data_IF_410229329487
#
_entry.id   IF_410229329487
#
_cell.length_a   1.000
_cell.length_b   1.000
_cell.length_c   1.000
_cell.angle_alpha   90.00
_cell.angle_beta   90.00
_cell.angle_gamma   90.00
#
_symmetry.space_group_name_H-M   'P 1'
#
loop_
_entity.id
_entity.type
_entity.pdbx_description
1 polymer ?
#
# COMPACT_ATOMS: atom_id res chain seq x y z
N UNK A 1 -37.98 -9.76 24.14
CA UNK A 1 -36.63 -9.17 24.58
C UNK A 1 -36.54 -8.26 24.20
N UNK A 2 -36.07 -7.35 25.15
CA UNK A 2 -36.65 -5.89 24.97
C UNK A 2 -34.80 -5.21 23.50
N UNK A 3 -35.70 -4.82 22.82
CA UNK A 3 -34.65 -4.11 21.77
C UNK A 3 -33.91 -3.01 22.92
N UNK A 4 -32.26 -3.37 22.68
CA UNK A 4 -32.01 -1.82 23.29
C UNK A 4 -31.63 -0.93 22.40
N UNK A 5 -32.18 -0.11 22.45
CA UNK A 5 -31.89 1.65 22.03
C UNK A 5 -31.32 1.54 21.28
N UNK A 6 -31.25 1.53 19.48
CA UNK A 6 -30.08 1.85 19.03
C UNK A 6 -29.38 3.31 18.85
N UNK A 7 -28.15 3.35 18.88
CA UNK A 7 -27.41 4.62 19.50
C UNK A 7 -28.12 5.92 18.43
N UNK A 8 -27.26 7.10 19.04
CA UNK A 8 -28.04 8.19 18.38
C UNK A 8 -26.63 8.81 18.16
N UNK A 9 -25.90 9.34 16.78
CA UNK A 9 -24.47 9.71 16.59
C UNK A 9 -24.94 11.43 16.04
N UNK A 10 -23.80 12.05 15.81
CA UNK A 10 -23.88 13.56 15.50
C UNK A 10 -24.03 13.58 13.83
N UNK A 11 -24.98 14.40 13.59
CA UNK A 11 -25.14 14.24 12.43
C UNK A 11 -24.42 14.79 11.23
N UNK A 12 -23.99 13.84 10.40
CA UNK A 12 -22.99 13.95 9.66
C UNK A 12 -21.36 13.24 9.97
N UNK A 13 -21.74 12.57 11.48
CA UNK A 13 -20.88 11.74 11.96
C UNK A 13 -20.43 10.52 11.11
N UNK A 14 -20.14 10.62 9.97
CA UNK A 14 -19.78 9.36 8.85
C UNK A 14 -18.81 8.62 9.54
N UNK A 15 -17.79 8.74 10.41
CA UNK A 15 -17.36 7.56 11.31
C UNK A 15 -17.92 6.95 12.20
N UNK A 16 -18.58 7.48 13.42
CA UNK A 16 -18.90 6.76 14.40
C UNK A 16 -20.05 5.52 13.73
N UNK A 17 -20.51 6.28 12.41
CA UNK A 17 -21.46 5.37 11.77
C UNK A 17 -20.62 3.63 11.38
N UNK A 18 -19.29 4.14 10.69
CA UNK A 18 -18.71 3.55 9.98
C UNK A 18 -18.26 2.54 11.13
N UNK A 19 -17.62 3.34 12.13
CA UNK A 19 -16.80 1.99 13.30
C UNK A 19 -18.19 1.68 13.71
N UNK A 20 -18.95 1.37 13.85
CA UNK A 20 -20.72 0.87 14.06
C UNK A 20 -20.41 -0.58 13.92
N UNK A 21 -20.69 0.04 12.14
CA UNK A 21 -20.86 -0.72 11.64
C UNK A 21 -19.57 -1.82 11.49
N UNK A 22 -18.42 -1.72 11.78
CA UNK A 22 -17.29 -2.34 12.37
C UNK A 22 -17.30 -3.04 12.94
N UNK A 23 -18.04 -2.69 13.93
CA UNK A 23 -18.53 -3.25 15.32
C UNK A 23 -19.20 -4.12 15.23
N UNK A 24 -20.69 -4.44 14.23
CA UNK A 24 -21.19 -5.23 13.83
C UNK A 24 -20.57 -6.35 12.97
N UNK A 25 -20.04 -6.39 12.12
CA UNK A 25 -19.15 -7.48 11.62
C UNK A 25 -18.12 -7.66 11.53
N UNK A 26 -17.96 -7.20 13.55
CA UNK A 26 -16.91 -8.24 14.09
C UNK A 26 -17.88 -9.39 15.06
N UNK A 27 -19.16 -9.25 14.87
CA UNK A 27 -20.16 -10.17 15.01
C UNK A 27 -20.28 -11.54 14.29
N UNK A 28 -19.77 -10.97 13.13
CA UNK A 28 -19.96 -11.98 12.13
C UNK A 28 -18.91 -13.18 12.26
N UNK A 29 -19.37 -14.64 12.09
CA UNK A 29 -18.14 -15.37 12.48
C UNK A 29 -17.22 -15.82 11.39
N UNK A 30 -16.01 -15.89 11.78
CA UNK A 30 -15.15 -15.98 10.22
C UNK A 30 -15.10 -16.90 9.33
N UNK A 31 -15.48 -17.65 8.11
CA UNK A 31 -15.03 -18.79 6.85
C UNK A 31 -14.22 -18.20 6.10
N UNK A 32 -13.85 -19.39 5.68
CA UNK A 32 -12.74 -18.85 4.21
C UNK A 32 -13.37 -18.27 2.96
N UNK A 33 -15.23 -18.74 3.15
CA UNK A 33 -15.48 -18.62 1.71
C UNK A 33 -16.81 -17.20 1.49
N UNK A 34 -16.21 -16.47 2.73
CA UNK A 34 -16.94 -15.33 3.21
C UNK A 34 -16.32 -14.07 3.79
N UNK A 35 -16.70 -13.13 3.48
CA UNK A 35 -16.24 -11.76 4.17
C UNK A 35 -17.04 -11.27 5.40
N UNK A 36 -16.57 -11.14 6.68
CA UNK A 36 -17.35 -10.36 8.00
C UNK A 36 -17.76 -9.17 7.11
N UNK A 37 -18.99 -9.17 7.35
CA UNK A 37 -19.22 -7.75 6.50
C UNK A 37 -20.35 -7.02 7.52
N UNK A 38 -20.61 -5.93 8.16
CA UNK A 38 -21.09 -5.28 8.55
C UNK A 38 -22.01 -4.13 8.26
N UNK A 39 -23.31 -3.75 8.34
CA UNK A 39 -24.23 -2.54 7.80
C UNK A 39 -24.83 -2.10 9.10
N UNK A 40 -25.19 -0.74 8.66
CA UNK A 40 -26.15 0.04 9.78
C UNK A 40 -27.08 1.08 9.16
N UNK A 41 -28.16 1.12 9.11
CA UNK A 41 -29.35 2.25 8.32
C UNK A 41 -29.28 3.46 9.15
N UNK A 42 -29.06 4.11 8.90
CA UNK A 42 -29.10 5.69 9.58
C UNK A 42 -29.91 6.77 9.17
N UNK A 43 -31.09 7.27 10.14
CA UNK A 43 -31.44 8.87 9.59
C UNK A 43 -30.92 9.56 9.48
N UNK A 44 -30.36 10.14 8.34
CA UNK A 44 -29.56 11.01 7.82
C UNK A 44 -29.67 12.78 8.92
N UNK A 45 -30.89 13.06 8.63
CA UNK A 45 -31.63 14.37 9.42
C UNK A 45 -31.63 14.20 10.88
N UNK A 46 -31.33 13.17 11.73
CA UNK A 46 -31.30 12.98 13.18
C UNK A 46 -29.89 12.06 13.72
N UNK A 47 -29.15 12.00 12.90
CA UNK A 47 -28.17 10.89 13.41
C UNK A 47 -27.97 9.76 14.06
N UNK A 48 -29.77 9.74 14.07
CA UNK A 48 -30.04 7.71 14.36
C UNK A 48 -30.11 7.07 14.01
N UNK A 49 -29.57 5.84 14.37
CA UNK A 49 -29.54 4.47 13.95
C UNK A 49 -30.76 3.56 14.06
N UNK A 50 -31.25 3.51 13.18
CA UNK A 50 -32.89 2.84 12.62
C UNK A 50 -32.30 1.11 12.69
N UNK A 51 -31.41 0.30 12.32
CA UNK A 51 -31.37 -0.75 12.11
C UNK A 51 -29.83 -0.98 11.92
N UNK A 52 -29.32 -2.56 11.85
CA UNK A 52 -27.90 -3.17 11.87
C UNK A 52 -28.56 -4.38 11.54
N UNK A 53 -26.96 -5.03 11.10
CA UNK A 53 -26.89 -5.69 10.13
C UNK A 53 -25.43 -6.52 10.60
N UNK A 54 -25.12 -8.00 10.30
CA UNK A 54 -24.08 -8.32 9.93
C UNK A 54 -24.05 -10.01 9.30
N UNK A 55 -23.18 -10.18 8.12
CA UNK A 55 -23.25 -11.03 7.52
C UNK A 55 -23.41 -12.67 8.47
N UNK A 56 -24.12 -13.87 7.97
CA UNK A 56 -24.65 -14.71 8.90
C UNK A 56 -25.36 -14.85 10.17
N UNK A 57 -26.00 -12.99 10.07
CA UNK A 57 -26.64 -12.61 11.56
C UNK A 57 -28.13 -13.81 11.54
N UNK A 58 -28.54 -14.05 10.52
CA UNK A 58 -29.94 -14.65 10.39
C UNK A 58 -29.53 -16.21 9.99
N UNK A 59 -30.46 -17.44 10.22
CA UNK A 59 -30.17 -19.10 9.34
C UNK A 59 -30.62 -18.65 8.24
N UNK A 60 -29.52 -19.77 7.62
CA UNK A 60 -30.00 -19.86 6.37
C UNK A 60 -30.70 -20.04 5.65
N UNK A 61 -31.60 -19.69 4.68
CA UNK A 61 -33.12 -20.18 3.94
C UNK A 61 -33.83 -19.21 4.62
N UNK A 62 -33.87 -18.06 5.37
CA UNK A 62 -34.41 -17.71 5.90
C UNK A 62 -35.88 -16.70 5.57
N UNK A 63 -36.88 -17.30 6.05
CA UNK A 63 -38.02 -16.99 5.07
C UNK A 63 -38.12 -17.08 3.61
N UNK A 64 -37.94 -18.48 3.44
CA UNK A 64 -37.44 -18.65 1.95
C UNK A 64 -37.12 -18.11 1.24
N UNK A 65 -36.21 -17.28 1.13
CA UNK A 65 -34.44 -16.51 0.70
C UNK A 65 -33.62 -17.24 0.82
N UNK A 66 -33.52 -18.30 -0.50
CA UNK A 66 -32.43 -19.48 -0.26
C UNK A 66 -31.07 -18.90 0.34
N UNK A 67 -29.87 -19.82 0.79
CA UNK A 67 -28.62 -19.47 1.39
C UNK A 67 -28.46 -18.47 2.63
N UNK A 68 -27.44 -17.73 2.35
CA UNK A 68 -27.14 -17.07 3.73
C UNK A 68 -27.23 -15.52 3.65
N UNK A 69 -27.21 -15.09 4.26
CA UNK A 69 -27.74 -13.16 4.68
C UNK A 69 -26.48 -12.97 4.80
N UNK A 70 -26.55 -11.54 3.98
CA UNK A 70 -25.46 -10.53 3.82
C UNK A 70 -25.81 -9.15 4.96
N UNK A 71 -24.96 -8.18 5.63
CA UNK A 71 -25.33 -7.64 6.63
C UNK A 71 -26.10 -6.70 6.07
N UNK A 72 -26.01 -6.07 4.74
CA UNK A 72 -27.66 -4.83 4.18
C UNK A 72 -28.39 -5.36 4.47
N UNK A 73 -28.99 -6.75 3.85
CA UNK A 73 -30.13 -7.62 3.82
C UNK A 73 -30.48 -7.53 5.43
N UNK A 74 -29.74 -8.39 6.08
CA UNK A 74 -30.08 -8.15 7.67
C UNK A 74 -30.37 -6.89 8.60
N UNK A 75 -30.49 -5.90 7.62
CA UNK A 75 -31.37 -4.52 8.68
C UNK A 75 -32.18 -4.35 7.64
N UNK A 76 -32.64 -4.88 6.54
CA UNK A 76 -33.97 -4.99 6.20
C UNK A 76 -34.87 -5.36 6.57
N UNK A 77 -34.17 -6.84 7.09
CA UNK A 77 -35.19 -8.28 7.44
C UNK A 77 -35.65 -7.44 8.69
N UNK A 78 -34.97 -7.36 9.76
CA UNK A 78 -34.95 -6.25 11.25
C UNK A 78 -36.35 -5.51 10.82
N UNK A 79 -36.37 -4.62 10.08
CA UNK A 79 -37.29 -3.59 9.72
C UNK A 79 -38.64 -4.36 9.42
N UNK A 80 -38.45 -5.37 8.43
CA UNK A 80 -39.46 -5.92 7.89
C UNK A 80 -40.35 -6.56 8.87
N UNK A 81 -39.32 -7.54 9.83
CA UNK A 81 -40.10 -8.29 11.25
C UNK A 81 -40.71 -7.46 11.80
N UNK A 82 -39.92 -6.20 12.72
CA UNK A 82 -40.42 -5.60 13.36
C UNK A 82 -41.78 -4.53 12.73
N UNK A 83 -41.92 -4.42 11.68
CA UNK A 83 -43.24 -3.94 10.99
C UNK A 83 -44.28 -4.94 10.71
N UNK A 84 -44.00 -6.15 10.17
CA UNK A 84 -44.61 -6.93 9.66
C UNK A 84 -45.02 -6.81 8.11
N UNK A 85 -43.84 -6.09 7.48
CA UNK A 85 -43.57 -5.96 6.16
C UNK A 85 -42.67 -7.01 5.43
N UNK A 86 -43.12 -6.65 4.25
CA UNK A 86 -42.31 -7.21 2.98
C UNK A 86 -40.60 -6.36 3.09
N UNK A 87 -39.34 -6.91 2.80
CA UNK A 87 -38.24 -5.94 2.52
C UNK A 87 -38.87 -4.71 1.39
N UNK A 88 -39.55 -5.07 0.80
CA UNK A 88 -39.77 -4.23 -0.72
C UNK A 88 -40.88 -2.62 0.05
N UNK A 89 -41.34 -3.24 1.02
CA UNK A 89 -42.34 -2.38 1.81
C UNK A 89 -42.09 -1.48 2.63
N UNK A 90 -40.74 -2.04 3.24
CA UNK A 90 -39.56 -1.21 4.28
C UNK A 90 -39.87 0.44 4.09
N UNK A 91 -40.10 0.75 2.60
CA UNK A 91 -39.95 2.38 2.40
C UNK A 91 -41.03 3.24 3.13
N UNK A 92 -42.23 2.50 3.47
CA UNK A 92 -43.22 3.34 3.96
C UNK A 92 -43.27 3.13 5.52
N UNK A 93 -41.88 2.64 6.34
CA UNK A 93 -41.70 2.67 7.57
C UNK A 93 -40.29 3.42 7.70
N UNK A 94 -39.46 3.74 6.39
CA UNK A 94 -37.99 4.14 6.64
C UNK A 94 -38.53 5.89 6.80
N UNK A 95 -37.39 6.72 7.19
CA UNK A 95 -37.26 8.23 6.81
C UNK A 95 -37.02 8.43 5.64
N UNK A 96 -37.46 9.53 5.00
CA UNK A 96 -37.19 9.87 3.95
C UNK A 96 -35.41 10.36 3.43
N UNK A 97 -35.21 10.39 4.13
CA UNK A 97 -33.71 10.73 4.08
C UNK A 97 -32.66 9.59 4.87
N UNK A 98 -32.59 8.76 4.51
CA UNK A 98 -32.07 7.17 5.19
C UNK A 98 -30.45 7.21 4.42
N UNK A 99 -30.00 7.07 5.14
CA UNK A 99 -28.13 6.46 4.64
C UNK A 99 -28.07 5.17 5.20
N UNK A 100 -27.36 4.46 4.11
CA UNK A 100 -26.58 2.87 4.39
C UNK A 100 -25.57 3.21 4.72
N UNK A 101 -24.76 2.69 5.67
CA UNK A 101 -22.95 2.60 5.94
C UNK A 101 -23.10 1.12 5.85
N UNK A 102 -21.85 0.53 5.11
CA UNK A 102 -21.68 -0.60 4.82
C UNK A 102 -20.20 -1.07 5.00
N UNK A 103 -19.91 -1.92 5.82
CA UNK A 103 -17.81 -1.82 6.04
C UNK A 103 -17.61 -2.61 4.60
N UNK A 104 -18.28 -3.26 3.81
CA UNK A 104 -17.88 -3.68 2.41
C UNK A 104 -18.84 -3.38 1.04
N UNK A 105 -18.64 -3.38 0.05
CA UNK A 105 -19.35 -3.26 -1.43
C UNK A 105 -20.35 -3.91 -1.12
N UNK A 106 -21.52 -3.30 -1.55
CA UNK A 106 -23.12 -3.65 -1.84
C UNK A 106 -22.70 -4.90 -2.85
N UNK A 107 -22.92 -6.24 -2.71
CA UNK A 107 -22.99 -6.78 -3.60
C UNK A 107 -23.44 -6.99 -5.12
N UNK A 108 -22.94 -7.16 -6.86
CA UNK A 108 -23.80 -7.27 -7.47
C UNK A 108 -24.45 -7.99 -7.96
N UNK A 109 -23.84 -9.71 -8.00
CA UNK A 109 -23.71 -10.85 -8.51
C UNK A 109 -23.55 -11.83 -6.99
N UNK A 110 -24.17 -12.76 -6.41
CA UNK A 110 -24.53 -13.70 -6.28
C UNK A 110 -24.16 -15.50 -6.17
N UNK A 111 -23.42 -16.09 -6.15
CA UNK A 111 -23.47 -17.43 -6.70
C UNK A 111 -24.05 -18.19 -6.06
N UNK A 112 -25.26 -17.55 -5.09
CA UNK A 112 -26.43 -18.69 -4.52
C UNK A 112 -27.29 -18.45 -5.64
N UNK A 113 -27.68 -17.55 -6.65
CA UNK A 113 -28.74 -16.85 -7.20
C UNK A 113 -29.60 -15.96 -6.43
N UNK A 114 -29.44 -15.47 -5.32
CA UNK A 114 -30.29 -14.49 -4.81
C UNK A 114 -30.33 -13.14 -5.39
N UNK A 115 -31.67 -12.65 -4.82
CA UNK A 115 -31.08 -10.88 -5.09
C UNK A 115 -29.87 -10.41 -4.65
N UNK A 116 -29.37 -9.45 -5.05
CA UNK A 116 -28.03 -9.24 -4.73
C UNK A 116 -28.23 -7.61 -4.12
N UNK A 117 -27.66 -7.17 -2.71
CA UNK A 117 -27.36 -6.32 -1.99
C UNK A 117 -27.84 -5.08 -2.42
N UNK A 118 -26.91 -4.60 -3.86
CA UNK A 118 -27.29 -3.54 -4.76
C UNK A 118 -28.86 -3.74 -5.07
N UNK A 119 -29.72 -4.80 -5.59
CA UNK A 119 -31.08 -4.38 -5.72
C UNK A 119 -32.00 -4.59 -4.90
N UNK A 120 -31.56 -4.98 -3.97
CA UNK A 120 -32.04 -5.05 -2.65
C UNK A 120 -32.35 -3.01 -2.41
N UNK A 121 -31.13 -2.92 -2.17
CA UNK A 121 -30.86 -1.04 -2.02
C UNK A 121 -31.58 -0.50 -3.09
N UNK A 122 -31.50 -0.77 -4.30
CA UNK A 122 -32.63 0.21 -5.54
C UNK A 122 -33.99 0.15 -5.42
N UNK A 123 -33.98 -0.90 -5.12
CA UNK A 123 -36.04 -1.59 -4.74
C UNK A 123 -35.97 -0.04 -3.25
N UNK A 124 -35.24 0.44 -2.24
CA UNK A 124 -35.60 1.24 -1.17
C UNK A 124 -34.96 3.21 -2.04
N UNK A 125 -34.75 2.80 -3.13
CA UNK A 125 -34.15 4.17 -3.97
C UNK A 125 -35.14 5.40 -3.73
N UNK A 126 -36.58 5.52 -3.54
CA UNK A 126 -37.02 6.09 -3.11
C UNK A 126 -36.82 7.07 -1.56
N UNK A 127 -36.11 6.06 -0.28
CA UNK A 127 -35.70 6.35 0.82
C UNK A 127 -34.33 6.51 1.05
N UNK A 128 -33.60 5.35 0.63
CA UNK A 128 -32.33 5.59 0.74
C UNK A 128 -31.74 6.18 -0.66
N UNK A 129 -31.15 7.51 -0.03
CA UNK A 129 -30.34 8.05 -1.37
C UNK A 129 -28.78 8.10 -1.19
N UNK A 130 -28.06 7.68 0.47
CA UNK A 130 -26.62 7.74 0.04
C UNK A 130 -26.32 6.72 0.19
N UNK A 131 -25.34 5.92 0.21
CA UNK A 131 -24.51 4.66 0.89
C UNK A 131 -23.11 5.17 1.17
N UNK A 132 -22.47 4.98 2.34
CA UNK A 132 -21.69 5.01 2.39
C UNK A 132 -20.62 3.49 2.57
N UNK A 133 -19.48 3.38 2.10
CA UNK A 133 -19.20 2.03 1.98
C UNK A 133 -17.68 2.20 2.39
N UNK A 134 -17.40 1.07 3.45
CA UNK A 134 -16.14 0.94 4.40
C UNK A 134 -14.93 0.73 3.05
N UNK A 135 -14.81 -0.60 2.54
CA UNK A 135 -14.27 -1.13 1.16
C UNK A 135 -14.95 -1.96 0.24
N UNK A 136 -14.11 -1.96 -1.24
CA UNK A 136 -15.12 -2.47 -1.98
C UNK A 136 -14.93 -4.11 -2.15
N UNK A 137 -15.28 -5.04 -2.57
CA UNK A 137 -15.13 -6.38 -2.18
C UNK A 137 -14.55 -6.36 -3.21
N UNK A 138 -13.28 -7.45 -2.80
CA UNK A 138 -11.99 -7.67 -2.81
C UNK A 138 -12.51 -8.89 -4.31
N UNK A 139 -11.49 -9.08 -5.24
CA UNK A 139 -12.42 -9.57 -6.62
C UNK A 139 -11.78 -11.45 -5.90
N UNK A 140 -11.76 -11.77 -4.57
CA UNK A 140 -12.01 -13.35 -4.03
C UNK A 140 -13.08 -14.01 -4.59
N UNK A 141 -14.21 -13.46 -4.30
CA UNK A 141 -15.00 -14.19 -4.81
C UNK A 141 -16.42 -13.82 -6.00
N UNK A 142 -15.85 -12.66 -6.64
CA UNK A 142 -16.56 -11.82 -8.00
C UNK A 142 -16.00 -11.01 -8.50
N UNK A 143 -15.20 -11.92 -10.00
CA UNK A 143 -14.63 -10.76 -11.17
C UNK A 143 -15.76 -10.21 -11.35
N UNK A 144 -15.18 -8.72 -10.73
CA UNK A 144 -15.79 -7.89 -11.27
C UNK A 144 -17.59 -7.29 -10.56
N UNK A 145 -17.37 -6.79 -9.58
CA UNK A 145 -18.55 -5.87 -9.07
C UNK A 145 -18.51 -4.74 -9.10
N UNK A 146 -19.80 -4.45 -10.17
CA UNK A 146 -20.10 -2.74 -10.48
C UNK A 146 -20.85 -2.36 -9.64
N UNK A 147 -21.57 -2.70 -8.25
CA UNK A 147 -22.00 -2.64 -7.02
C UNK A 147 -22.27 -0.68 -7.27
N UNK A 148 -21.07 -0.23 -6.80
CA UNK A 148 -20.91 0.87 -7.14
C UNK A 148 -21.59 1.61 -8.20
N UNK A 149 -20.89 1.10 -9.69
CA UNK A 149 -22.14 2.28 -10.51
C UNK A 149 -23.17 2.04 -10.76
N UNK A 150 -23.44 1.04 -10.38
CA UNK A 150 -25.29 0.42 -10.47
C UNK A 150 -25.90 1.20 -9.47
N UNK A 151 -25.53 1.75 -8.60
CA UNK A 151 -26.32 2.73 -7.64
C UNK A 151 -26.10 3.79 -7.46
N UNK A 152 -24.48 4.57 -8.59
CA UNK A 152 -24.92 6.02 -8.96
C UNK A 152 -25.71 6.10 -10.33
N UNK A 153 -25.76 5.02 -10.98
CA UNK A 153 -26.34 5.47 -12.33
C UNK A 153 -28.04 5.53 -11.89
N UNK A 154 -28.43 5.21 -10.90
CA UNK A 154 -29.70 5.12 -10.23
C UNK A 154 -30.15 6.05 -9.48
N UNK A 155 -28.96 7.04 -9.07
CA UNK A 155 -29.11 8.53 -8.36
C UNK A 155 -28.82 8.32 -6.81
N UNK A 156 -27.93 7.55 -6.65
CA UNK A 156 -27.33 7.06 -5.29
C UNK A 156 -25.79 7.69 -4.79
N UNK A 157 -25.46 8.43 -4.41
CA UNK A 157 -24.54 8.94 -4.03
C UNK A 157 -23.65 7.97 -3.54
N UNK A 158 -22.24 7.73 -3.88
CA UNK A 158 -21.32 6.82 -3.25
C UNK A 158 -20.01 7.57 -3.29
N UNK A 159 -19.35 8.12 -1.59
CA UNK A 159 -18.49 9.18 -1.74
C UNK A 159 -17.17 9.15 -0.92
N UNK A 160 -16.08 9.61 -2.04
CA UNK A 160 -15.18 9.27 -1.91
C UNK A 160 -14.58 10.85 -0.97
N UNK A 161 -13.21 10.61 -0.17
CA UNK A 161 -12.80 11.46 0.43
C UNK A 161 -12.98 13.04 0.03
N UNK A 162 -13.00 14.35 0.59
CA UNK A 162 -13.22 15.27 -0.13
C UNK A 162 -11.46 15.60 -0.35
N UNK A 163 -10.83 15.43 0.39
CA UNK A 163 -8.94 15.74 0.37
C UNK A 163 -8.63 15.01 -1.36
N UNK A 164 -9.15 13.94 -1.45
CA UNK A 164 -8.40 13.12 -2.42
C UNK A 164 -9.37 13.83 -3.70
N UNK A 165 -10.38 13.97 -3.74
CA UNK A 165 -11.30 14.83 -4.51
C UNK A 165 -10.42 16.34 -4.91
N UNK A 166 -9.52 16.56 -3.80
CA UNK A 166 -8.91 17.78 -4.10
C UNK A 166 -7.94 17.57 -4.99
N UNK A 167 -7.48 16.77 -4.79
CA UNK A 167 -5.90 16.23 -5.52
C UNK A 167 -6.03 15.82 -7.02
N UNK A 168 -7.50 15.90 -7.23
CA UNK A 168 -7.88 15.20 -8.75
C UNK A 168 -7.80 16.40 -9.94
N UNK A 169 -7.67 16.55 -11.12
CA UNK A 169 -7.41 17.97 -12.08
C UNK A 169 -9.21 18.27 -12.07
N UNK A 170 -8.91 19.47 -12.34
CA UNK A 170 -10.04 20.63 -11.69
C UNK A 170 -11.16 19.97 -13.19
N UNK A 171 -12.56 19.88 -12.31
CA UNK A 171 -13.74 20.03 -13.11
C UNK A 171 -13.59 18.19 -13.87
N UNK A 172 -13.14 17.30 -13.42
CA UNK A 172 -12.90 15.85 -14.22
C UNK A 172 -14.02 15.15 -13.56
N UNK A 173 -15.02 14.42 -14.57
CA UNK A 173 -15.97 13.64 -13.87
C UNK A 173 -15.22 12.30 -13.57
N UNK A 174 -15.66 11.96 -12.21
CA UNK A 174 -15.12 10.58 -11.57
C UNK A 174 -15.80 9.57 -12.60
N UNK A 175 -15.63 8.46 -13.31
CA UNK A 175 -16.23 7.31 -14.13
C UNK A 175 -16.26 5.91 -13.09
N UNK A 176 -15.12 6.19 -12.26
CA UNK A 176 -15.18 4.61 -11.72
C UNK A 176 -13.96 4.83 -10.34
N UNK A 177 -13.93 3.75 -9.74
CA UNK A 177 -12.91 3.41 -8.44
C UNK A 177 -12.89 2.55 -8.13
N UNK A 178 -11.89 1.34 -8.40
CA UNK A 178 -11.65 -0.03 -8.29
C UNK A 178 -10.63 -0.04 -7.24
N UNK A 179 -10.57 -1.25 -6.54
CA UNK A 179 -9.47 -2.05 -5.90
C UNK A 179 -8.60 -2.11 -6.77
N UNK A 180 -7.41 -2.40 -6.37
CA UNK A 180 -6.23 -2.66 -7.50
C UNK A 180 -5.02 -2.96 -7.07
N UNK A 181 -4.50 -4.13 -7.15
CA UNK A 181 -3.23 -4.27 -6.80
C UNK A 181 -3.11 -5.49 -5.40
N UNK A 182 -1.72 -5.76 -5.02
CA UNK A 182 -1.84 -5.86 -3.59
C UNK A 182 -0.51 -5.21 -2.85
N UNK A 183 -0.77 -5.00 -1.45
CA UNK A 183 0.05 -4.30 -1.08
C UNK A 183 0.40 -4.49 0.50
N UNK A 184 1.54 -5.02 1.29
CA UNK A 184 1.08 -5.75 2.61
C UNK A 184 0.69 -4.50 3.67
N UNK A 185 0.97 -3.38 3.44
CA UNK A 185 0.99 -2.41 4.21
C UNK A 185 -0.33 -1.48 4.23
N UNK A 186 -0.62 -1.45 2.76
CA UNK A 186 -1.58 -0.48 2.27
C UNK A 186 -2.80 -0.92 1.37
N UNK A 187 -3.97 -0.07 1.59
CA UNK A 187 -5.10 -0.67 0.59
C UNK A 187 -4.82 -0.01 -0.44
N UNK A 188 -5.00 -0.36 -1.40
CA UNK A 188 -4.41 0.18 -3.03
C UNK A 188 -5.70 0.28 -3.89
N UNK A 189 -6.05 1.46 -4.87
CA UNK A 189 -7.26 1.24 -5.64
C UNK A 189 -6.92 1.96 -6.41
N UNK A 190 -7.70 2.04 -7.79
CA UNK A 190 -7.89 3.09 -9.14
C UNK A 190 -8.84 4.01 -9.23
N UNK A 191 -8.76 4.97 -9.28
CA UNK A 191 -9.45 5.91 -9.67
C UNK A 191 -9.64 6.34 -11.22
N UNK A 192 -10.24 6.55 -11.97
CA UNK A 192 -10.91 6.65 -13.16
C UNK A 192 -11.27 8.28 -13.30
N UNK A 193 -10.88 8.76 -14.27
CA UNK A 193 -11.94 9.95 -14.69
C UNK A 193 -11.67 10.23 -16.34
N UNK A 194 -13.01 11.17 -16.31
CA UNK A 194 -12.46 12.27 -17.45
C UNK A 194 -12.53 13.58 -17.29
N UNK A 195 -11.46 13.44 -18.11
CA UNK A 195 -11.18 15.08 -17.89
C UNK A 195 -12.18 16.18 -18.69
N UNK A 196 -11.82 17.48 -18.35
CA UNK A 196 -13.00 18.08 -18.82
C UNK A 196 -12.94 18.51 -20.31
N UNK A 197 -12.09 17.98 -21.43
CA UNK A 197 -12.00 17.68 -22.59
C UNK A 197 -12.42 16.32 -22.97
N UNK A 198 -12.86 15.70 -22.43
CA UNK A 198 -13.23 14.30 -22.24
C UNK A 198 -12.06 13.15 -22.58
N UNK A 199 -10.75 13.53 -22.28
CA UNK A 199 -10.11 12.96 -21.92
C UNK A 199 -10.04 11.71 -21.10
N UNK A 200 -10.01 10.48 -21.05
CA UNK A 200 -9.74 9.57 -19.89
C UNK A 200 -8.19 9.48 -18.96
N UNK A 201 -8.27 9.09 -17.90
CA UNK A 201 -6.83 9.77 -16.94
C UNK A 201 -7.31 8.99 -15.86
N UNK A 202 -6.21 7.78 -15.69
CA UNK A 202 -6.31 7.04 -14.33
C UNK A 202 -5.22 7.16 -13.30
N UNK A 203 -5.50 7.17 -12.14
CA UNK A 203 -4.62 7.34 -10.89
C UNK A 203 -4.90 6.20 -9.78
N UNK A 204 -3.72 5.58 -9.50
CA UNK A 204 -3.12 4.79 -8.06
C UNK A 204 -3.40 6.15 -6.87
N UNK A 205 -4.47 5.03 -5.59
CA UNK A 205 -4.32 5.55 -5.09
C UNK A 205 -4.01 4.43 -3.71
N UNK A 206 -3.37 4.61 -2.75
CA UNK A 206 -2.73 3.75 -1.33
C UNK A 206 -3.15 4.96 0.01
N UNK A 207 -4.26 4.16 0.70
CA UNK A 207 -4.41 4.45 1.96
C UNK A 207 -3.90 3.41 2.64
N UNK A 208 -3.16 4.23 4.06
CA UNK A 208 -2.87 3.70 4.78
C UNK A 208 -3.05 4.50 6.46
N UNK A 209 -3.41 4.10 7.50
CA UNK A 209 -3.81 4.04 8.73
C UNK A 209 -2.51 4.79 9.60
N UNK A 210 -2.80 5.34 10.76
CA UNK A 210 -2.09 5.76 11.90
C UNK A 210 -0.90 6.69 11.08
N UNK A 211 -0.03 7.36 12.42
CA UNK A 211 1.30 7.71 12.28
C UNK A 211 1.95 7.32 11.17
N UNK A 212 2.07 6.00 11.35
CA UNK A 212 3.11 5.72 10.79
C UNK A 212 3.09 5.29 9.44
N UNK A 213 1.16 5.39 8.79
CA UNK A 213 0.87 5.33 7.55
C UNK A 213 0.94 6.91 6.75
N UNK A 214 0.81 8.02 7.34
CA UNK A 214 1.09 9.23 7.27
C UNK A 214 2.52 9.70 6.99
N UNK A 215 3.66 9.08 7.74
CA UNK A 215 4.98 8.92 7.46
C UNK A 215 5.65 8.02 6.06
N UNK A 216 4.77 7.00 6.17
CA UNK A 216 5.15 6.01 4.95
C UNK A 216 4.54 6.72 3.29
N UNK A 217 3.05 7.45 3.36
CA UNK A 217 2.89 7.84 2.06
C UNK A 217 3.44 9.09 1.94
N UNK A 218 4.22 9.88 2.87
CA UNK A 218 4.91 11.11 2.82
C UNK A 218 6.41 10.36 1.80
N UNK A 219 6.81 9.79 2.88
CA UNK A 219 8.22 8.90 2.30
C UNK A 219 8.07 8.73 1.28
N UNK A 220 7.17 7.61 0.51
CA UNK A 220 6.85 7.13 -1.12
C UNK A 220 6.46 8.87 -1.96
N UNK A 221 5.76 9.73 -1.35
CA UNK A 221 5.64 10.53 -2.80
C UNK A 221 6.83 11.49 -2.43
N UNK A 222 7.55 11.48 -2.04
CA UNK A 222 9.43 12.46 -2.02
C UNK A 222 9.96 11.80 -2.72
N UNK A 223 9.75 10.25 -2.44
CA UNK A 223 10.86 9.42 -3.56
C UNK A 223 10.62 9.12 -4.69
N UNK A 224 9.10 8.85 -4.82
CA UNK A 224 8.69 9.14 -6.31
C UNK A 224 8.70 10.60 -7.25
N UNK A 225 8.73 11.50 -6.14
CA UNK A 225 8.99 12.56 -6.34
C UNK A 225 10.12 13.25 -6.58
N UNK A 226 11.28 12.72 -6.45
CA UNK A 226 12.83 13.08 -6.79
C UNK A 226 13.40 12.09 -8.05
N UNK A 227 12.65 10.74 -8.26
CA UNK A 227 12.92 10.20 -8.99
C UNK A 227 12.46 10.84 -10.33
N UNK A 228 10.93 10.88 -10.49
CA UNK A 228 10.66 11.68 -11.49
C UNK A 228 10.99 12.87 -11.96
N UNK A 229 11.71 13.76 -11.54
CA UNK A 229 12.41 15.49 -11.04
C UNK A 229 13.43 14.61 -12.51
N UNK A 230 13.88 13.34 -12.28
CA UNK A 230 15.06 13.29 -12.49
C UNK A 230 15.05 12.08 -13.63
N UNK A 231 13.74 11.45 -13.92
CA UNK A 231 13.57 10.22 -15.02
C UNK A 231 11.92 10.51 -15.35
N UNK A 232 11.47 11.49 -15.16
CA UNK A 232 10.08 11.39 -15.26
C UNK A 232 9.35 9.72 -16.64
N UNK A 233 9.92 9.60 -17.45
CA UNK A 233 9.89 8.27 -18.86
C UNK A 233 9.92 6.85 -17.57
N UNK A 234 10.59 6.94 -16.14
CA UNK A 234 10.78 5.62 -15.54
C UNK A 234 9.86 5.57 -13.99
N UNK A 235 9.21 6.44 -13.95
CA UNK A 235 8.27 6.08 -12.82
C UNK A 235 6.76 6.95 -13.10
N UNK A 236 5.98 6.70 -12.42
CA UNK A 236 4.52 7.43 -12.68
C UNK A 236 4.77 8.45 -11.90
N UNK A 237 3.93 9.59 -12.73
CA UNK A 237 3.50 10.61 -12.12
C UNK A 237 3.24 10.65 -10.31
N UNK A 238 4.04 10.86 -9.33
CA UNK A 238 3.28 11.34 -8.29
C UNK A 238 2.48 12.27 -8.01
N UNK A 239 1.46 12.29 -7.64
CA UNK A 239 0.58 13.89 -7.59
C UNK A 239 0.31 14.34 -6.44
N UNK A 240 -0.08 13.67 -5.26
CA UNK A 240 -0.06 14.43 -3.93
C UNK A 240 0.22 13.04 -2.91
N UNK A 241 0.64 13.11 -1.68
CA UNK A 241 0.20 12.69 -0.69
C UNK A 241 -0.75 13.40 0.52
N UNK A 242 -1.63 12.95 1.70
CA UNK A 242 -2.45 13.82 2.24
C UNK A 242 -3.37 12.92 3.27
N UNK A 243 -4.54 13.21 4.15
CA UNK A 243 -5.01 12.77 5.36
C UNK A 243 -6.24 13.00 5.04
N UNK A 244 -6.86 12.21 5.12
CA UNK A 244 -8.57 12.06 4.93
C UNK A 244 -9.12 13.27 5.71
N UNK A 245 -10.45 13.97 4.97
CA UNK A 245 -11.04 15.01 5.76
C UNK A 245 -11.89 14.40 7.53
N UNK A 246 -12.72 12.99 6.45
CA UNK A 246 -13.76 11.97 6.44
C UNK A 246 -13.35 11.24 8.02
N UNK A 247 -12.31 11.14 7.60
CA UNK A 247 -11.64 9.73 8.15
C UNK A 247 -10.73 10.20 9.11
N UNK A 248 -10.33 9.88 10.37
CA UNK A 248 -8.80 10.69 11.12
C UNK A 248 -7.87 9.58 11.12
N UNK A 249 -7.27 9.61 11.27
CA UNK A 249 -5.68 9.39 10.86
C UNK A 249 -5.96 7.96 9.95
N UNK A 250 -5.99 8.49 8.64
CA UNK A 250 -6.08 8.13 7.42
C UNK A 250 -5.33 8.59 6.45
N UNK A 251 -4.46 8.15 6.15
CA UNK A 251 -3.52 9.09 4.99
C UNK A 251 -3.66 8.19 3.50
N UNK A 252 -3.18 9.26 2.79
CA UNK A 252 -3.13 8.79 1.20
C UNK A 252 -1.88 8.97 0.80
N UNK A 253 -1.69 7.99 -0.47
CA UNK A 253 -0.60 8.73 -1.45
C UNK A 253 -1.70 8.26 -3.21
N UNK A 254 -1.63 9.13 -3.66
CA UNK A 254 -1.93 9.78 -4.98
C UNK A 254 -1.11 9.55 -6.21
N UNK A 255 -0.89 8.83 -7.23
CA UNK A 255 -0.20 8.79 -8.05
C UNK A 255 -1.03 8.34 -9.41
N UNK A 256 -0.15 8.99 -10.84
CA UNK A 256 -1.13 8.22 -12.05
C UNK A 256 -0.69 7.13 -12.50
N UNK A 257 -1.99 6.52 -12.52
CA UNK A 257 -2.04 4.97 -13.03
C UNK A 257 -1.69 4.53 -14.19
N UNK A 258 -0.40 3.96 -14.18
CA UNK A 258 0.25 3.03 -15.71
C UNK A 258 -0.02 1.99 -15.38
N UNK A 259 -1.14 1.40 -16.77
CA UNK A 259 -1.11 0.08 -17.18
C UNK A 259 0.12 -0.79 -17.27
N UNK A 260 0.78 -1.85 -16.83
CA UNK A 260 2.03 -2.42 -16.31
C UNK A 260 1.34 -4.26 -16.79
N UNK A 261 2.52 -4.87 -17.96
CA UNK A 261 2.39 -5.97 -18.25
C UNK A 261 3.54 -6.72 -16.83
N UNK A 262 2.94 -7.91 -16.76
CA UNK A 262 3.50 -9.11 -15.62
C UNK A 262 5.10 -9.70 -15.92
N UNK A 263 5.59 -9.37 -17.40
CA UNK A 263 6.49 -9.67 -17.57
C UNK A 263 8.20 -8.73 -16.92
N UNK A 264 9.03 -9.03 -16.89
CA UNK A 264 10.45 -8.73 -16.50
C UNK A 264 10.89 -8.09 -18.08
N UNK A 265 11.18 -6.40 -17.14
CA UNK A 265 12.20 -5.36 -18.36
C UNK A 265 12.58 -6.11 -19.12
N UNK A 266 13.95 -6.08 -20.33
CA UNK A 266 14.71 -6.21 -20.98
C UNK A 266 15.92 -5.57 -19.56
N UNK A 267 16.98 -6.37 -19.88
CA UNK A 267 18.17 -5.89 -18.99
C UNK A 267 18.83 -4.80 -19.48
N UNK A 268 18.85 -4.72 -21.07
CA UNK A 268 19.41 -3.58 -21.45
C UNK A 268 19.09 -2.05 -21.11
N UNK A 269 17.53 -2.77 -21.49
CA UNK A 269 16.32 -1.04 -21.26
C UNK A 269 16.07 -0.57 -19.94
N UNK A 270 16.06 -1.68 -19.02
CA UNK A 270 15.77 -1.46 -17.59
C UNK A 270 17.68 -0.81 -16.99
N UNK A 271 18.10 -1.47 -17.33
CA UNK A 271 19.59 -0.91 -16.88
C UNK A 271 20.01 0.62 -17.41
N UNK A 272 19.35 0.76 -19.02
CA UNK A 272 19.57 2.31 -19.13
C UNK A 272 19.02 3.31 -18.37
N UNK A 273 17.48 2.82 -17.94
CA UNK A 273 16.71 3.64 -17.70
C UNK A 273 17.45 3.77 -15.78
N UNK A 274 17.86 2.89 -15.16
CA UNK A 274 18.41 2.85 -13.50
C UNK A 274 19.65 3.79 -13.96
N UNK A 275 20.75 3.64 -14.69
CA UNK A 275 21.82 4.34 -14.83
C UNK A 275 21.85 5.60 -15.25
N UNK A 276 20.65 5.98 -15.91
CA UNK A 276 20.33 7.36 -16.09
C UNK A 276 19.71 8.00 -15.11
N UNK A 277 18.98 7.54 -13.88
CA UNK A 277 18.33 8.01 -12.54
C UNK A 277 19.77 8.07 -12.01
N UNK A 278 20.86 7.19 -11.61
CA UNK A 278 21.91 7.18 -11.16
C UNK A 278 22.67 8.52 -11.14
N UNK A 279 23.10 8.62 -12.15
CA UNK A 279 24.00 9.61 -13.10
C UNK A 279 23.42 10.55 -13.48
N UNK A 280 22.23 11.06 -13.50
CA UNK A 280 21.59 12.54 -13.83
C UNK A 280 20.83 12.82 -11.92
N UNK A 281 20.74 12.33 -11.06
CA UNK A 281 20.43 12.41 -10.35
C UNK A 281 21.20 13.30 -9.08
N UNK A 282 21.76 14.45 -8.48
CA UNK A 282 22.06 15.50 -7.93
C UNK A 282 21.71 15.53 -6.63
N UNK A 283 22.54 15.28 -5.59
CA UNK A 283 22.10 15.45 -4.09
C UNK A 283 22.09 17.04 -3.84
N UNK A 284 20.98 17.56 -2.95
CA UNK A 284 20.69 19.07 -3.02
C UNK A 284 22.06 19.08 -1.92
N UNK A 285 22.53 18.72 -0.91
CA UNK A 285 23.39 18.84 -0.27
C UNK A 285 24.61 18.59 -0.63
N UNK A 286 24.40 17.81 -2.08
CA UNK A 286 26.38 17.15 -2.08
C UNK A 286 26.84 15.94 -1.50
N UNK A 287 25.95 15.92 0.08
CA UNK A 287 26.21 14.55 0.93
C UNK A 287 24.78 13.65 0.77
N UNK A 288 25.46 12.10 1.29
CA UNK A 288 24.45 10.72 1.34
C UNK A 288 23.41 11.06 2.30
N UNK A 289 21.84 10.75 1.93
CA UNK A 289 21.04 10.89 2.94
C UNK A 289 19.59 11.45 2.24
N UNK A 290 18.66 11.65 2.73
CA UNK A 290 17.39 12.31 2.26
C UNK A 290 16.84 13.16 3.11
N UNK A 291 15.91 14.55 2.56
CA UNK A 291 15.17 15.23 3.47
C UNK A 291 14.19 14.69 4.49
N UNK A 292 13.34 13.87 4.10
CA UNK A 292 12.70 13.06 4.96
C UNK A 292 12.47 11.62 5.13
N UNK A 293 12.51 11.13 6.25
CA UNK A 293 12.79 9.30 6.22
C UNK A 293 11.65 8.56 5.41
N UNK A 294 12.04 7.73 4.54
CA UNK A 294 11.79 6.99 4.06
C UNK A 294 11.36 5.26 4.61
N UNK A 295 10.76 4.56 4.30
CA UNK A 295 10.38 3.23 5.03
C UNK A 295 10.33 2.27 4.04
N UNK A 296 10.98 1.56 4.28
CA UNK A 296 10.98 -0.34 3.16
C UNK A 296 10.05 -1.13 3.96
N UNK A 297 9.16 -1.60 3.53
CA UNK A 297 8.12 -1.95 3.93
C UNK A 297 7.25 -1.22 5.25
N UNK A 298 7.32 -1.70 6.27
CA UNK A 298 6.73 -0.44 7.68
C UNK A 298 8.40 -0.01 8.51
N UNK A 299 8.73 -0.66 8.22
CA UNK A 299 10.22 0.17 9.14
C UNK A 299 11.00 1.40 8.77
N UNK A 300 11.00 2.34 9.32
CA UNK A 300 12.30 3.82 9.10
C UNK A 300 13.46 3.32 8.15
N UNK A 301 13.75 4.53 7.37
CA UNK A 301 15.27 3.81 6.54
C UNK A 301 16.47 5.09 7.70
N UNK A 302 17.75 4.76 7.79
CA UNK A 302 18.47 5.73 8.08
C UNK A 302 18.70 7.16 7.02
N UNK A 303 18.24 7.86 7.15
CA UNK A 303 18.24 9.17 5.74
C UNK A 303 18.66 10.45 6.43
N UNK A 304 19.71 10.30 7.65
CA UNK A 304 20.49 11.39 7.72
C UNK A 304 21.45 11.74 6.91
N UNK A 305 22.30 13.21 6.69
CA UNK A 305 22.94 13.73 5.98
C UNK A 305 24.36 13.57 6.80
N UNK A 306 25.42 12.62 5.56
CA UNK A 306 26.34 12.75 6.35
C UNK A 306 27.33 12.78 4.94
N UNK A 307 28.55 12.98 4.97
CA UNK A 307 29.79 13.47 4.44
C UNK A 307 29.87 12.71 3.38
N UNK A 308 30.29 11.01 4.10
CA UNK A 308 31.11 9.88 3.40
C UNK A 308 29.85 8.69 3.63
N UNK A 309 30.28 7.99 2.56
CA UNK A 309 29.13 6.55 2.20
C UNK A 309 29.96 5.95 3.68
N UNK A 310 31.05 5.51 3.99
CA UNK A 310 31.30 4.59 5.20
C UNK A 310 30.74 5.23 6.24
N UNK A 311 29.97 6.28 6.84
CA UNK A 311 29.53 6.71 7.80
C UNK A 311 28.26 6.64 7.33
N UNK A 312 27.79 6.59 6.25
CA UNK A 312 26.17 6.89 5.93
C UNK A 312 25.75 5.33 6.34
N UNK A 313 26.60 4.46 5.55
CA UNK A 313 26.51 3.01 5.62
C UNK A 313 26.36 2.42 6.92
N UNK A 314 27.58 2.51 7.84
CA UNK A 314 27.60 1.75 8.92
C UNK A 314 26.66 2.58 10.38
N UNK A 315 25.87 3.60 10.16
CA UNK A 315 25.10 4.00 10.83
C UNK A 315 23.36 3.38 10.45
N UNK A 316 23.33 3.12 8.92
CA UNK A 316 22.09 2.48 8.43
C UNK A 316 22.28 0.77 8.89
N UNK A 317 23.66 0.42 8.44
CA UNK A 317 23.69 -0.83 9.19
C UNK A 317 23.41 -0.83 10.89
N UNK A 318 23.48 -0.16 11.63
CA UNK A 318 23.71 0.01 13.05
C UNK A 318 22.22 0.01 13.08
N UNK A 319 21.38 0.80 12.71
CA UNK A 319 19.93 0.67 13.03
C UNK A 319 18.85 -0.14 12.47
N UNK A 320 19.48 -1.17 11.23
CA UNK A 320 18.85 -2.40 11.11
C UNK A 320 19.29 -3.07 11.71
N UNK A 321 20.24 -3.49 12.94
CA UNK A 321 20.48 -4.78 13.32
C UNK A 321 19.74 -4.38 14.46
N UNK A 322 19.98 -3.04 15.15
CA UNK A 322 19.14 -2.17 16.55
C UNK A 322 17.48 -2.32 16.37
N UNK A 323 16.93 -2.38 15.19
CA UNK A 323 15.42 -2.62 14.62
C UNK A 323 15.16 -4.17 14.90
N UNK A 324 15.85 -5.64 14.33
CA UNK A 324 15.95 -6.47 14.24
C UNK A 324 16.18 -7.08 15.56
N UNK A 325 17.27 -6.51 16.47
CA UNK A 325 17.37 -7.06 17.93
C UNK A 325 15.96 -6.58 19.03
N UNK A 326 15.57 -5.62 18.60
CA UNK A 326 14.34 -4.79 19.27
C UNK A 326 13.44 -6.15 19.19
N UNK A 327 13.17 -6.75 17.86
CA UNK A 327 11.70 -7.62 17.94
C UNK A 327 12.55 -8.90 18.18
N UNK A 328 13.48 -9.42 18.02
CA UNK A 328 13.61 -11.21 17.71
C UNK A 328 14.82 -11.09 18.97
N UNK A 329 15.21 -10.20 19.76
CA UNK A 329 16.06 -10.48 21.11
C UNK A 329 17.71 -10.20 20.33
N UNK A 330 18.65 -10.15 21.38
CA UNK A 330 20.18 -10.33 20.83
C UNK A 330 20.70 -11.65 21.47
N UNK A 331 21.92 -11.76 20.87
CA UNK A 331 22.67 -12.85 21.26
C UNK A 331 23.99 -12.62 21.51
N UNK A 332 24.51 -13.53 21.55
CA UNK A 332 26.08 -13.11 22.18
C UNK A 332 27.14 -13.39 20.88
N UNK A 333 26.64 -14.09 19.70
CA UNK A 333 27.30 -14.63 18.61
C UNK A 333 26.85 -13.09 17.81
N UNK A 334 25.61 -12.69 17.90
CA UNK A 334 25.14 -11.42 17.23
C UNK A 334 25.98 -10.00 17.31
N UNK A 335 26.27 -9.65 18.63
CA UNK A 335 27.00 -8.97 19.57
C UNK A 335 28.37 -8.92 19.15
N UNK A 336 28.89 -10.39 18.76
CA UNK A 336 30.43 -10.51 18.06
C UNK A 336 30.74 -10.12 17.19
N UNK A 337 29.61 -10.42 15.67
CA UNK A 337 29.71 -10.64 14.61
C UNK A 337 28.92 -8.56 14.41
N UNK A 338 28.58 -8.14 14.84
CA UNK A 338 28.28 -6.71 14.59
C UNK A 338 29.45 -5.64 15.06
N UNK A 339 30.33 -6.06 16.23
CA UNK A 339 31.22 -5.46 16.19
C UNK A 339 32.17 -5.41 15.25
N UNK A 340 32.83 -6.90 14.99
CA UNK A 340 33.55 -7.16 13.64
C UNK A 340 33.51 -6.26 12.71
N UNK A 341 31.76 -6.62 12.20
CA UNK A 341 31.31 -6.18 10.95
C UNK A 341 31.57 -4.43 11.25
N UNK A 342 31.09 -3.93 12.13
CA UNK A 342 31.38 -2.16 11.86
C UNK A 342 32.41 -1.77 12.10
N UNK A 343 33.15 -2.38 12.96
CA UNK A 343 34.83 -1.43 13.15
C UNK A 343 35.77 -2.40 12.15
N UNK A 344 35.28 -3.21 11.41
CA UNK A 344 36.46 -3.78 10.55
C UNK A 344 35.81 -4.22 9.05
N UNK A 345 35.23 -4.73 8.63
CA UNK A 345 34.32 -5.09 7.59
C UNK A 345 33.71 -4.15 6.76
N UNK A 346 33.44 -3.08 7.01
CA UNK A 346 32.44 -1.79 6.37
C UNK A 346 33.62 -0.99 6.35
N UNK A 347 34.53 -0.63 6.95
CA UNK A 347 35.77 -0.40 6.72
C UNK A 347 36.35 -0.75 5.96
N UNK A 348 36.76 -1.70 5.89
CA UNK A 348 37.85 -2.27 4.90
C UNK A 348 37.11 -2.67 3.38
N UNK A 349 36.18 -2.48 3.49
CA UNK A 349 35.48 -2.57 1.66
C UNK A 349 34.80 -1.17 1.20
N UNK A 350 34.14 0.36 2.44
CA UNK A 350 33.73 1.11 2.02
C UNK A 350 34.64 2.30 2.16
N UNK A 351 35.45 2.22 3.13
CA UNK A 351 36.70 3.33 3.06
C UNK A 351 37.80 3.29 1.66
N UNK A 352 37.88 2.06 1.06
CA UNK A 352 38.55 2.68 -0.20
C UNK A 352 37.76 3.71 -1.43
N UNK A 353 36.23 3.48 -1.07
CA UNK A 353 36.03 3.45 -2.50
C UNK A 353 36.22 5.31 -2.79
N UNK A 354 36.41 5.83 -1.21
CA UNK A 354 36.52 7.38 -0.78
C UNK A 354 37.99 7.58 -0.60
N UNK A 355 38.95 6.86 -0.65
CA UNK A 355 40.73 7.41 -0.58
C UNK A 355 41.50 7.36 -1.71
N UNK A 356 42.21 7.43 -1.38
CA UNK A 356 43.65 7.63 -2.53
C UNK A 356 43.39 8.65 -3.54
N UNK A 357 42.63 9.71 -3.84
CA UNK A 357 41.41 10.83 -4.79
C UNK A 357 40.56 10.70 -4.82
N UNK A 358 40.03 8.94 -4.88
CA UNK A 358 38.86 8.31 -5.26
C UNK A 358 37.55 9.34 -4.34
N UNK A 359 36.16 9.11 -5.05
CA UNK A 359 35.19 9.82 -4.60
C UNK A 359 33.84 8.81 -4.87
N UNK A 360 33.12 8.46 -4.11
CA UNK A 360 31.55 7.97 -4.33
C UNK A 360 30.49 8.93 -5.07
N UNK A 361 30.19 9.45 -5.98
CA UNK A 361 29.03 10.12 -6.24
C UNK A 361 27.19 10.00 -5.15
N UNK A 362 26.74 10.13 -4.00
CA UNK A 362 25.83 10.02 -3.98
C UNK A 362 24.96 10.39 -5.05
N UNK A 363 24.03 9.13 -5.44
CA UNK A 363 22.76 9.15 -6.46
C UNK A 363 21.97 8.84 -5.57
N UNK A 364 20.52 9.45 -6.43
CA UNK A 364 19.44 9.03 -5.97
C UNK A 364 19.28 7.21 -6.17
N UNK A 365 19.24 6.11 -5.13
CA UNK A 365 18.34 5.20 -5.73
C UNK A 365 17.28 5.30 -5.27
N UNK A 366 16.29 3.85 -5.65
CA UNK A 366 15.51 3.69 -5.97
C UNK A 366 14.94 3.05 -4.13
N UNK A 367 16.15 2.24 -3.68
CA UNK A 367 16.09 1.90 -2.10
C UNK A 367 14.95 0.58 -1.68
N UNK A 368 14.14 -0.05 -2.49
CA UNK A 368 13.49 -1.63 -2.43
C UNK A 368 13.37 -1.61 -3.79
N UNK A 369 14.37 -1.82 -4.52
CA UNK A 369 14.41 -2.25 -5.92
C UNK A 369 14.25 -3.89 -6.38
N UNK A 370 12.92 -4.43 -6.20
CA UNK A 370 12.88 -5.78 -6.93
C UNK A 370 12.02 -6.09 -7.75
N UNK A 371 11.61 -6.87 -8.60
CA UNK A 371 10.80 -7.75 -9.70
C UNK A 371 9.23 -7.31 -9.58
N UNK A 372 8.97 -7.19 -7.86
CA UNK A 372 7.60 -6.81 -7.92
C UNK A 372 7.04 -5.47 -7.79
N UNK A 373 8.21 -4.72 -7.96
CA UNK A 373 8.65 -3.08 -7.94
C UNK A 373 9.17 -2.44 -9.20
N UNK A 374 8.73 -3.24 -10.05
CA UNK A 374 9.32 -2.86 -11.18
C UNK A 374 8.39 -4.02 -12.64
N UNK A 375 8.31 -2.93 -13.78
CA UNK A 375 7.54 -3.56 -14.46
C UNK A 375 7.51 -3.12 -16.03
N UNK A 376 6.68 -3.47 -17.06
CA UNK A 376 6.80 -2.47 -18.49
C UNK A 376 5.05 -2.00 -18.63
N UNK A 377 5.36 -0.80 -18.89
CA UNK A 377 4.61 0.12 -19.41
C UNK A 377 3.27 -0.96 -20.72
N UNK A 378 2.76 -0.67 -20.49
CA UNK A 378 1.78 -1.39 -21.24
C UNK A 378 1.42 -0.43 -22.87
N UNK A 379 1.57 0.81 -22.60
CA UNK A 379 1.66 1.83 -24.11
C UNK A 379 2.97 1.88 -24.39
N UNK A 380 3.60 2.24 -23.88
CA UNK A 380 4.93 2.35 -24.37
C UNK A 380 6.10 1.38 -24.56
N UNK A 381 6.37 0.46 -24.09
CA UNK A 381 6.89 -0.69 -23.88
C UNK A 381 7.97 -0.42 -23.11
N UNK A 382 8.03 0.48 -22.40
CA UNK A 382 9.23 1.15 -21.69
C UNK A 382 9.42 0.21 -20.24
N UNK A 383 10.61 0.66 -19.53
CA UNK A 383 10.66 -0.22 -17.92
C UNK A 383 10.05 1.07 -17.44
N UNK A 384 9.17 0.43 -16.05
CA UNK A 384 8.77 1.66 -15.16
C UNK A 384 9.30 0.92 -13.42
N UNK A 385 9.38 1.28 -13.12
CA UNK A 385 9.72 1.49 -11.47
C UNK A 385 8.88 2.31 -10.41
N UNK A 386 8.55 1.56 -9.30
CA UNK A 386 7.38 2.18 -8.69
C UNK A 386 7.62 1.37 -7.07
N UNK A 387 6.98 2.20 -6.02
CA UNK A 387 6.92 1.74 -4.44
C UNK A 387 8.31 1.99 -3.89
N UNK A 388 8.81 3.58 -4.32
CA UNK A 388 10.25 3.66 -3.96
C UNK A 388 10.74 4.15 -2.56
N UNK A 389 11.41 3.80 -1.84
CA UNK A 389 12.13 4.78 -0.50
C UNK A 389 13.27 4.87 -0.40
N UNK A 390 13.85 5.91 -1.41
CA UNK A 390 14.61 6.75 -1.74
C UNK A 390 15.47 7.25 -0.69
N UNK A 391 16.99 7.69 -1.24
CA UNK A 391 17.78 8.60 -0.38
C UNK A 391 19.22 8.45 -1.36
N UNK A 392 19.61 9.39 -1.17
CA UNK A 392 21.10 9.30 -2.03
C UNK A 392 22.32 8.77 -1.37
N UNK A 393 23.08 7.79 -2.03
CA UNK A 393 23.48 6.64 -1.90
C UNK A 393 24.40 6.42 -2.58
N UNK A 394 25.91 5.66 -3.02
CA UNK A 394 26.64 5.10 -3.61
C UNK A 394 25.07 3.50 -4.56
N UNK A 395 25.69 4.26 -5.71
CA UNK A 395 24.91 3.36 -6.72
C UNK A 395 24.49 1.89 -6.73
N UNK A 396 25.88 1.25 -6.58
CA UNK A 396 26.25 -0.32 -6.44
C UNK A 396 25.40 -0.85 -5.22
N UNK A 397 25.14 -0.18 -4.31
CA UNK A 397 23.64 0.22 -2.87
C UNK A 397 22.48 -1.00 -3.35
N UNK A 398 22.11 -0.28 -4.67
CA UNK A 398 20.84 -0.98 -5.36
C UNK A 398 20.85 -2.76 -5.44
N UNK A 399 22.11 -3.14 -5.78
CA UNK A 399 22.26 -4.44 -5.84
C UNK A 399 22.72 -5.42 -5.32
N UNK A 400 22.38 -4.96 -3.79
CA UNK A 400 22.21 -5.56 -2.64
C UNK A 400 21.11 -6.18 -2.79
N UNK A 401 19.77 -5.27 -2.70
CA UNK A 401 18.35 -6.24 -3.22
C UNK A 401 18.41 -6.94 -4.38
N UNK A 402 19.53 -7.16 -4.85
CA UNK A 402 18.94 -7.90 -6.27
C UNK A 402 20.06 -9.52 -6.01
N UNK A 403 20.63 -9.79 -4.92
CA UNK A 403 21.54 -11.02 -4.84
C UNK A 403 20.83 -12.28 -4.55
N UNK A 404 19.57 -11.75 -3.52
CA UNK A 404 18.61 -13.02 -3.35
C UNK A 404 17.95 -13.64 -4.26
N UNK A 405 18.15 -14.53 -4.53
CA UNK A 405 17.38 -15.18 -6.21
C UNK A 405 16.32 -15.02 -5.76
N UNK A 406 15.02 -14.82 -5.17
CA UNK A 406 13.55 -14.74 -5.21
C UNK A 406 13.44 -13.07 -5.74
N UNK A 407 14.19 -12.21 -5.61
CA UNK A 407 14.27 -11.26 -6.04
C UNK A 407 14.39 -10.72 -7.79
N UNK A 408 14.73 -11.60 -8.39
CA UNK A 408 14.76 -11.89 -10.02
C UNK A 408 15.53 -10.85 -10.76
N UNK A 409 16.47 -9.96 -10.03
CA UNK A 409 16.85 -9.29 -10.82
C UNK A 409 18.53 -10.48 -11.16
N UNK A 410 18.85 -10.45 -12.19
CA UNK A 410 19.72 -11.54 -11.81
C UNK A 410 21.36 -11.10 -12.23
N UNK A 411 22.77 -11.73 -12.13
CA UNK A 411 23.41 -10.65 -12.91
C UNK A 411 23.69 -10.68 -14.21
N UNK A 412 22.51 -11.06 -15.06
CA UNK A 412 22.42 -10.38 -16.45
C UNK A 412 22.00 -8.71 -16.13
N UNK A 413 21.45 -8.61 -15.38
CA UNK A 413 20.98 -6.61 -15.41
C UNK A 413 21.90 -6.02 -14.34
N UNK A 414 22.98 -6.60 -13.33
CA UNK A 414 23.84 -6.11 -13.01
C UNK A 414 24.99 -5.72 -14.10
N UNK A 415 25.29 -7.14 -15.40
CA UNK A 415 26.09 -6.96 -16.25
C UNK A 415 25.60 -5.61 -17.42
N UNK A 416 23.95 -5.54 -17.71
CA UNK A 416 23.98 -4.72 -18.45
C UNK A 416 23.70 -2.99 -17.96
N UNK A 417 24.10 -2.79 -16.45
CA UNK A 417 23.93 -1.68 -15.98
C UNK A 417 25.50 -1.30 -16.34
N UNK A 418 26.30 -2.09 -16.00
CA UNK A 418 27.97 -1.85 -15.87
C UNK A 418 28.61 -1.66 -17.20
N UNK A 419 27.57 -1.74 -18.50
CA UNK A 419 27.73 -1.08 -19.78
C UNK A 419 27.50 0.47 -19.60
N UNK A 420 27.09 0.56 -18.73
CA UNK A 420 26.59 1.91 -18.93
C UNK A 420 27.36 3.32 -17.73
N UNK A 421 28.09 2.23 -16.63
CA UNK A 421 28.69 2.69 -15.61
C UNK A 421 29.90 1.76 -14.89
N UNK A 422 31.13 2.62 -14.80
CA UNK A 422 31.99 1.35 -14.29
C UNK A 422 31.78 0.79 -13.11
N UNK A 423 32.13 -0.11 -12.71
CA UNK A 423 32.06 -0.66 -11.25
C UNK A 423 33.11 0.04 -10.44
N UNK A 424 33.03 0.52 -9.00
CA UNK A 424 33.71 1.33 -8.44
C UNK A 424 34.92 1.08 -7.87
N UNK A 425 36.38 1.61 -8.10
CA UNK A 425 37.51 0.63 -7.52
C UNK A 425 37.42 1.32 -6.17
N UNK A 426 38.07 0.17 -5.67
CA UNK A 426 39.27 -1.23 -5.81
C UNK A 426 37.93 -2.20 -6.53
N UNK A 427 37.95 -2.48 -7.82
CA UNK A 427 36.84 -3.55 -8.19
C UNK A 427 37.18 -4.90 -7.49
N UNK A 428 38.38 -5.24 -7.41
CA UNK A 428 38.19 -6.86 -6.66
C UNK A 428 37.66 -6.78 -4.99
N UNK A 429 37.04 -5.20 -4.94
CA UNK A 429 36.27 -5.88 -3.36
C UNK A 429 34.83 -5.58 -3.98
N UNK A 430 33.92 -5.39 -5.46
CA UNK A 430 32.89 -5.15 -5.76
C UNK A 430 32.25 -6.16 -5.27
N UNK A 431 32.20 -7.88 -5.34
CA UNK A 431 31.59 -8.55 -4.37
C UNK A 431 31.20 -9.16 -3.15
N UNK A 432 32.12 -8.32 -2.31
CA UNK A 432 32.60 -8.02 -1.03
C UNK A 432 31.27 -6.88 -0.78
N UNK A 433 31.57 -5.57 -1.74
CA UNK A 433 30.49 -4.75 -1.37
C UNK A 433 29.13 -4.84 -1.67
N UNK A 434 28.67 -5.95 -2.53
CA UNK A 434 27.26 -6.41 -2.89
C UNK A 434 26.89 -7.37 -1.73
N UNK A 435 27.34 -8.34 -1.42
CA UNK A 435 26.86 -8.79 -0.25
C UNK A 435 27.17 -8.32 0.91
N UNK A 436 27.71 -7.24 1.52
CA UNK A 436 27.77 -6.14 1.87
C UNK A 436 26.28 -5.47 2.49
N UNK A 437 26.16 -5.16 0.95
CA UNK A 437 24.91 -4.58 0.83
C UNK A 437 23.27 -5.16 0.83
N UNK A 438 23.31 -6.44 0.23
CA UNK A 438 22.79 -7.85 1.03
C UNK A 438 22.54 -7.76 2.04
N UNK A 439 23.93 -7.63 2.63
CA UNK A 439 23.65 -8.20 4.26
C UNK A 439 22.32 -6.85 4.89
N UNK A 440 22.36 -5.62 4.58
CA UNK A 440 21.98 -4.48 4.97
C UNK A 440 20.45 -4.89 4.73
N UNK A 441 20.00 -4.97 3.54
CA UNK A 441 18.83 -5.10 3.30
C UNK A 441 17.99 -6.82 3.76
N UNK A 442 18.98 -7.88 3.95
CA UNK A 442 18.70 -8.90 4.63
C UNK A 442 18.33 -8.86 6.12
N UNK A 443 18.72 -7.95 6.43
CA UNK A 443 18.67 -7.33 8.02
C UNK A 443 17.38 -7.31 8.38
N UNK A 444 17.27 -5.96 7.26
CA UNK A 444 15.68 -5.03 7.44
C UNK A 444 14.67 -6.25 7.59
N UNK A 445 14.90 -7.21 6.59
CA UNK A 445 13.53 -8.13 6.16
C UNK A 445 13.63 -9.08 7.35
N UNK A 446 14.87 -9.36 8.16
CA UNK A 446 14.60 -10.21 9.09
C UNK A 446 13.63 -9.80 10.19
N UNK A 447 14.35 -7.76 10.22
CA UNK A 447 13.12 -7.04 11.35
C UNK A 447 11.88 -6.81 10.86
N UNK A 448 11.39 -7.43 9.31
CA UNK A 448 10.12 -7.20 9.07
C UNK A 448 9.55 -8.23 9.33
N UNK A 449 10.15 -9.64 9.24
CA UNK A 449 8.83 -10.57 9.68
C UNK A 449 9.86 -11.37 10.89
N UNK A 450 9.11 -10.74 11.70
CA UNK A 450 9.51 -11.23 12.95
C UNK A 450 9.01 -12.77 13.48
N UNK A 451 8.57 -13.72 12.79
CA UNK A 451 7.78 -14.77 13.01
C UNK A 451 8.84 -15.85 12.11
N UNK A 452 9.45 -15.37 10.99
CA UNK A 452 10.64 -16.04 10.56
C UNK A 452 11.80 -16.25 11.55
N UNK A 453 12.02 -17.16 11.81
CA UNK A 453 13.52 -17.27 12.54
C UNK A 453 14.36 -17.75 11.43
N UNK A 454 14.28 -18.33 10.11
CA UNK A 454 15.43 -18.41 9.27
C UNK A 454 15.91 -17.58 8.66
N UNK A 455 15.15 -16.54 8.54
CA UNK A 455 15.79 -14.50 8.02
C UNK A 455 16.97 -14.39 8.98
N UNK A 456 17.24 -14.30 10.21
CA UNK A 456 18.12 -14.74 11.11
C UNK A 456 19.56 -14.87 11.03
N UNK A 457 18.80 -16.62 10.68
CA UNK A 457 20.08 -17.32 10.13
C UNK A 457 20.78 -17.04 9.14
N UNK A 458 20.01 -16.77 8.22
CA UNK A 458 20.65 -16.16 6.14
C UNK A 458 21.65 -14.66 6.82
N UNK A 459 20.95 -13.97 7.83
CA UNK A 459 21.76 -12.57 8.21
C UNK A 459 23.18 -13.48 9.07
N UNK A 460 22.91 -14.78 10.12
CA UNK A 460 24.62 -14.42 10.56
C UNK A 460 25.23 -15.80 9.76
N UNK A 461 24.80 -15.76 8.73
CA UNK A 461 25.48 -16.66 8.01
C UNK A 461 25.98 -15.73 6.82
N UNK A 462 25.98 -14.36 6.11
CA UNK A 462 26.30 -13.26 5.72
C UNK A 462 27.23 -12.63 6.85
N UNK A 463 27.02 -12.24 7.60
CA UNK A 463 27.76 -11.79 8.65
C UNK A 463 29.43 -12.61 9.09
N UNK A 464 28.75 -13.97 9.03
CA UNK A 464 29.79 -14.64 9.08
C UNK A 464 31.03 -14.82 7.98
N UNK A 465 30.83 -15.19 6.51
CA UNK A 465 31.42 -14.98 5.59
C UNK A 465 32.17 -13.80 5.20
N UNK A 466 31.11 -12.65 5.88
CA UNK A 466 32.09 -11.59 5.94
C UNK A 466 33.22 -10.98 6.56
N UNK A 467 32.53 -11.47 7.84
CA UNK A 467 34.01 -11.28 8.98
C UNK A 467 35.08 -12.40 8.12
N UNK A 468 34.36 -13.36 8.32
CA UNK A 468 35.96 -14.33 7.51
C UNK A 468 36.61 -13.68 6.54
N UNK A 469 36.15 -13.40 5.61
CA UNK A 469 37.03 -12.53 4.30
C UNK A 469 37.59 -11.25 4.91
N UNK A 470 36.92 -10.32 5.72
CA UNK A 470 37.30 -9.19 5.89
C UNK A 470 37.34 -8.55 7.26
N UNK A 471 37.13 -9.36 8.17
CA UNK A 471 37.10 -8.68 9.63
C UNK A 471 38.56 -9.19 10.34
#
# INVERSE_FOLDING_TARGET
MGSAAYPTFAVGDHEAFMEFALTQARKSPPAANKFCVGAVLVNAATGRVISTGYSLEYPRDYKGDPGTTHAEQCCFIKIADEHNLSEESIHEVLPTDTTLYTTMEPCNERLSGNMTCVNRILRLKSVIKTVYVGIREPETFVANNDGQQKLEANGIKVVIDPAVLRELPERCKITSINAHGVSFWAKTGRIDVLLSDGTPQSFLVKVLSEEIGMSMTKGEFHSMSAIHEVTPEFVPKPIACGTYDTIPDTHFFLCEFREMTEKMPDPDQFASGLSKMHQKSVSPTGKFGFHITTYAGNLPQYVAWEDSWETFFAKSMRQALDMEIQVKGNSNELEVLSEALLEKVIPRLLRPLESDGRTVKPSLIHGDLWHANAGIDAESNQPLIFDACCFFAHNEYEFGQWRPACNRFGDEYIAAYNKFVQISAPEEDFEGRLDLYRLRFDTHVSALFVDDETLRTQVLDVMRDLVQRYG
#
